data_IF_173121976070
#
_entry.id   IF_173121976070
#
_cell.length_a   1.000
_cell.length_b   1.000
_cell.length_c   1.000
_cell.angle_alpha   90.00
_cell.angle_beta   90.00
_cell.angle_gamma   90.00
#
_symmetry.space_group_name_H-M   'P 1'
#
loop_
_entity.id
_entity.type
_entity.pdbx_description
1 polymer ?
#
# COMPACT_ATOMS: atom_id res chain seq x y z
N UNK A 1 -13.52 11.64 -8.02
CA UNK A 1 -12.65 11.56 -8.47
C UNK A 1 -11.79 10.92 -9.45
N UNK A 2 -12.34 10.22 -9.85
CA UNK A 2 -11.70 8.93 -11.11
C UNK A 2 -12.76 9.49 -12.47
N UNK A 3 -14.10 9.73 -12.06
CA UNK A 3 -15.22 10.27 -13.00
C UNK A 3 -14.93 11.36 -14.19
N UNK A 4 -14.24 12.34 -13.29
CA UNK A 4 -13.75 13.71 -13.52
C UNK A 4 -12.25 13.74 -14.43
N UNK A 5 -11.56 12.12 -14.54
CA UNK A 5 -10.14 12.14 -14.83
C UNK A 5 -10.84 10.84 -16.10
N UNK A 6 -12.01 10.00 -16.27
CA UNK A 6 -12.70 9.37 -17.17
C UNK A 6 -13.59 10.05 -18.09
N UNK A 7 -13.89 11.40 -17.67
CA UNK A 7 -14.38 12.36 -18.73
C UNK A 7 -13.33 12.64 -20.45
N UNK A 8 -13.86 12.17 -21.22
CA UNK A 8 -13.24 11.23 -22.50
C UNK A 8 -13.01 12.66 -23.42
N UNK A 9 -12.80 13.69 -23.19
CA UNK A 9 -12.15 15.08 -23.71
C UNK A 9 -10.99 15.03 -23.33
N UNK A 10 -10.74 14.30 -21.92
CA UNK A 10 -9.26 15.50 -21.27
C UNK A 10 -8.38 14.44 -21.16
N UNK A 11 -8.07 13.37 -22.04
CA UNK A 11 -6.98 12.59 -22.87
C UNK A 11 -6.07 13.42 -23.00
N UNK A 12 -5.62 14.51 -22.67
CA UNK A 12 -4.61 15.48 -23.42
C UNK A 12 -3.36 14.75 -23.56
N UNK A 13 -3.23 15.16 -25.17
CA UNK A 13 -2.46 14.05 -26.10
C UNK A 13 -1.16 14.16 -25.46
N UNK A 14 -0.66 12.87 -25.56
CA UNK A 14 0.68 12.24 -25.45
C UNK A 14 1.65 13.50 -25.96
N UNK A 15 2.28 14.29 -25.91
CA UNK A 15 2.93 15.89 -25.93
C UNK A 15 3.59 14.87 -27.59
N UNK A 16 3.40 15.74 -28.78
CA UNK A 16 3.76 15.09 -30.17
C UNK A 16 5.95 15.09 -29.67
N UNK A 17 6.62 14.40 -30.07
CA UNK A 17 7.85 14.03 -30.08
C UNK A 17 8.49 15.50 -30.13
N UNK A 18 9.14 16.19 -29.07
CA UNK A 18 9.66 17.46 -28.86
C UNK A 18 9.04 17.98 -28.37
N UNK A 19 7.65 18.22 -28.38
CA UNK A 19 7.16 19.28 -27.42
C UNK A 19 7.20 19.29 -26.32
N UNK A 20 6.53 20.22 -25.59
CA UNK A 20 6.14 20.32 -24.10
C UNK A 20 4.75 20.95 -23.50
N UNK A 21 4.28 20.58 -22.85
CA UNK A 21 3.09 20.90 -21.81
C UNK A 21 3.22 21.69 -20.88
N UNK A 22 2.49 22.86 -20.34
CA UNK A 22 2.76 23.46 -19.03
C UNK A 22 1.68 22.43 -18.14
N UNK A 23 1.77 22.18 -16.98
CA UNK A 23 0.67 21.08 -16.52
C UNK A 23 0.32 22.60 -15.31
N UNK A 24 1.14 22.92 -15.19
CA UNK A 24 1.13 24.49 -13.90
C UNK A 24 2.13 25.03 -13.98
N UNK A 25 1.95 26.48 -14.13
CA UNK A 25 2.41 27.25 -13.68
C UNK A 25 2.41 28.13 -12.26
N UNK A 26 3.23 28.62 -11.25
CA UNK A 26 3.14 29.21 -10.26
C UNK A 26 3.36 28.36 -8.79
N UNK A 27 3.33 26.77 -9.30
CA UNK A 27 3.83 25.69 -7.94
C UNK A 27 4.82 25.77 -7.39
N UNK A 28 4.61 25.90 -6.41
CA UNK A 28 5.10 26.31 -4.77
C UNK A 28 5.94 24.95 -4.17
N UNK A 29 7.17 24.69 -4.74
CA UNK A 29 7.95 23.34 -4.13
C UNK A 29 8.81 23.98 -2.67
N UNK A 30 8.70 23.03 -1.77
CA UNK A 30 9.78 23.78 -0.36
C UNK A 30 11.05 23.56 -0.72
N UNK A 31 11.80 24.50 -0.48
CA UNK A 31 13.55 24.50 -1.29
C UNK A 31 13.52 25.31 -2.31
N UNK A 32 12.76 24.95 -3.32
CA UNK A 32 12.89 25.51 -4.78
C UNK A 32 11.88 26.29 -4.68
N UNK A 33 11.19 27.36 -4.24
CA UNK A 33 10.06 28.50 -4.48
C UNK A 33 9.32 27.91 -5.49
N UNK A 34 8.71 28.70 -6.24
CA UNK A 34 7.95 28.80 -7.23
C UNK A 34 8.51 28.50 -8.54
N UNK A 35 7.61 27.18 -8.94
CA UNK A 35 8.35 26.57 -10.49
C UNK A 35 7.08 26.04 -11.36
N UNK A 36 7.25 25.70 -12.28
CA UNK A 36 6.74 25.32 -13.10
C UNK A 36 6.52 23.80 -12.98
N UNK A 37 5.12 22.99 -13.40
CA UNK A 37 5.11 21.70 -13.92
C UNK A 37 5.06 21.41 -15.11
N UNK A 38 6.17 20.79 -15.68
CA UNK A 38 6.01 20.35 -17.33
C UNK A 38 5.66 18.98 -17.81
N UNK A 39 4.98 18.81 -18.70
CA UNK A 39 5.01 17.61 -19.19
C UNK A 39 6.45 17.03 -20.69
N UNK A 40 6.97 16.66 -20.87
CA UNK A 40 7.84 16.79 -22.19
C UNK A 40 7.59 15.16 -23.05
N UNK A 41 7.58 15.38 -24.22
CA UNK A 41 7.83 14.11 -24.75
C UNK A 41 8.90 14.24 -25.69
N UNK A 42 9.97 13.55 -25.48
CA UNK A 42 11.14 13.53 -26.15
C UNK A 42 11.47 11.97 -26.56
N UNK A 43 12.33 11.15 -25.78
CA UNK A 43 12.64 9.61 -25.99
C UNK A 43 11.72 9.29 -25.04
N UNK A 44 11.35 9.63 -24.18
CA UNK A 44 10.04 9.20 -22.98
C UNK A 44 9.53 10.19 -22.84
N UNK A 45 7.72 9.70 -22.11
CA UNK A 45 7.56 10.82 -21.04
C UNK A 45 8.15 11.02 -19.86
N UNK A 46 8.26 12.54 -19.62
CA UNK A 46 8.92 12.55 -18.44
C UNK A 46 8.22 13.75 -17.70
N UNK A 47 8.35 14.20 -16.36
CA UNK A 47 7.63 15.42 -15.93
C UNK A 47 8.48 16.37 -15.44
N UNK A 48 9.06 17.75 -15.73
CA UNK A 48 9.75 17.85 -15.02
C UNK A 48 9.52 19.48 -14.29
N UNK A 49 10.87 19.81 -13.54
CA UNK A 49 10.20 20.69 -12.76
C UNK A 49 11.05 22.10 -13.03
N UNK A 50 10.26 23.05 -14.02
CA UNK A 50 11.12 24.08 -14.25
C UNK A 50 11.48 25.25 -13.30
N UNK A 51 12.58 25.55 -13.27
CA UNK A 51 12.53 26.83 -12.10
C UNK A 51 11.81 28.18 -13.26
N UNK A 52 11.74 29.34 -12.18
CA UNK A 52 11.12 30.65 -12.85
C UNK A 52 11.89 31.20 -14.01
N UNK A 53 12.75 30.83 -14.31
CA UNK A 53 13.93 31.13 -15.65
C UNK A 53 13.72 30.30 -16.66
N UNK A 54 12.82 28.90 -16.31
CA UNK A 54 12.65 27.63 -17.25
C UNK A 54 13.77 26.72 -17.50
N UNK A 55 14.87 27.22 -16.66
CA UNK A 55 15.45 26.01 -16.76
C UNK A 55 15.39 24.44 -15.80
N UNK A 56 15.05 23.49 -16.54
CA UNK A 56 15.28 21.76 -15.89
C UNK A 56 15.88 21.95 -14.59
N UNK A 57 15.16 21.92 -13.50
CA UNK A 57 16.00 21.38 -12.34
C UNK A 57 15.91 20.00 -11.77
N UNK A 58 15.08 19.65 -12.26
CA UNK A 58 14.23 17.94 -12.03
C UNK A 58 13.51 17.34 -13.14
N UNK A 59 13.53 15.91 -13.55
CA UNK A 59 12.57 15.15 -13.72
C UNK A 59 12.68 13.77 -13.57
N UNK A 60 11.42 13.38 -13.75
CA UNK A 60 10.58 12.04 -13.52
C UNK A 60 10.44 11.38 -14.87
N UNK A 61 10.83 10.72 -14.77
CA UNK A 61 10.72 9.37 -16.29
C UNK A 61 9.39 8.61 -16.05
N UNK A 62 8.95 8.66 -16.99
CA UNK A 62 7.78 7.61 -16.77
C UNK A 62 7.34 6.76 -18.19
N UNK A 63 6.76 5.74 -18.17
CA UNK A 63 6.70 4.67 -19.03
C UNK A 63 5.33 5.40 -20.07
N UNK A 64 5.01 4.86 -21.02
CA UNK A 64 3.80 5.42 -21.67
C UNK A 64 3.09 5.85 -21.15
N UNK A 65 2.80 6.91 -21.12
CA UNK A 65 1.81 8.15 -20.32
C UNK A 65 0.85 7.82 -21.36
N UNK A 66 -0.20 7.47 -20.76
CA UNK A 66 -1.99 7.24 -21.72
C UNK A 66 -2.90 8.77 -21.57
N UNK A 67 -2.90 8.89 -20.21
CA UNK A 67 -3.27 10.11 -19.46
C UNK A 67 -3.11 10.84 -18.48
N UNK A 68 -2.62 12.46 -18.28
CA UNK A 68 -2.12 13.02 -16.97
C UNK A 68 -3.34 13.86 -16.37
N UNK A 69 -3.12 13.95 -14.97
CA UNK A 69 -3.95 15.30 -14.04
C UNK A 69 -3.29 15.45 -12.81
N UNK A 70 -2.73 17.16 -12.93
CA UNK A 70 -3.07 18.01 -11.42
C UNK A 70 -3.74 18.46 -11.12
N UNK A 71 -4.10 18.01 -9.83
CA UNK A 71 -5.09 18.37 -8.84
C UNK A 71 -4.78 19.66 -8.26
N UNK A 72 -5.84 20.30 -7.74
CA UNK A 72 -5.60 21.44 -7.00
C UNK A 72 -5.28 21.40 -5.61
N UNK A 73 -4.94 19.84 -4.95
CA UNK A 73 -4.28 19.13 -3.93
C UNK A 73 -3.01 18.62 -4.16
N UNK A 74 -1.86 19.64 -5.23
CA UNK A 74 -1.08 19.04 -5.76
C UNK A 74 -0.72 18.05 -6.17
N UNK A 75 -2.02 16.97 -6.00
CA UNK A 75 -1.96 15.27 -6.06
C UNK A 75 -2.04 15.41 -8.26
N UNK A 76 -0.73 14.13 -8.64
CA UNK A 76 -0.49 14.32 -9.80
C UNK A 76 -1.52 12.58 -10.17
N UNK A 77 -2.18 12.63 -10.98
CA UNK A 77 -3.17 11.23 -11.55
C UNK A 77 -2.15 10.98 -12.57
N UNK A 78 -1.52 9.68 -12.88
CA UNK A 78 -0.57 9.55 -14.09
C UNK A 78 -1.46 7.79 -13.98
N UNK A 79 -2.06 7.90 -15.32
CA UNK A 79 -2.35 6.77 -16.28
C UNK A 79 -1.35 6.70 -17.42
N UNK A 80 -0.73 5.50 -17.25
CA UNK A 80 0.23 4.72 -18.12
C UNK A 80 0.05 3.58 -18.03
N UNK A 81 1.18 2.79 -18.46
CA UNK A 81 1.15 0.88 -19.19
C UNK A 81 1.19 0.17 -17.17
N UNK A 82 1.77 0.66 -16.83
CA UNK A 82 1.78 0.17 -15.37
C UNK A 82 0.63 0.43 -14.87
N UNK A 83 -0.31 1.38 -15.11
CA UNK A 83 -1.94 1.20 -14.08
C UNK A 83 -2.21 3.01 -13.65
N UNK A 84 -2.84 3.00 -12.87
CA UNK A 84 -3.27 4.65 -12.14
C UNK A 84 -2.61 4.46 -10.95
N UNK A 85 -1.78 5.57 -11.07
CA UNK A 85 -0.95 6.09 -9.59
C UNK A 85 -1.50 7.39 -9.35
N UNK A 86 -1.99 7.90 -8.26
CA UNK A 86 -1.66 9.32 -7.41
C UNK A 86 -0.41 9.02 -6.77
N UNK A 87 0.06 10.47 -7.42
CA UNK A 87 1.52 10.75 -6.66
C UNK A 87 1.11 12.36 -6.39
N UNK A 88 1.92 12.17 -5.41
CA UNK A 88 2.30 13.80 -4.84
C UNK A 88 3.77 14.30 -4.88
N UNK A 89 3.83 16.23 -5.71
CA UNK A 89 5.32 16.07 -5.79
C UNK A 89 5.22 16.80 -4.57
N UNK A 90 6.72 15.86 -3.85
CA UNK A 90 7.13 16.30 -2.63
C UNK A 90 8.99 16.71 -2.84
N UNK A 91 8.90 18.05 -2.85
CA UNK A 91 10.17 18.75 -3.06
C UNK A 91 11.06 17.93 -4.76
N UNK A 92 11.77 17.64 -4.39
CA UNK A 92 12.20 17.17 -6.15
C UNK A 92 12.02 15.64 -5.72
N UNK A 93 11.05 14.80 -5.68
CA UNK A 93 10.58 13.46 -5.36
C UNK A 93 9.31 13.15 -5.58
N UNK A 94 8.75 11.98 -6.20
CA UNK A 94 7.13 12.14 -6.71
C UNK A 94 6.66 10.82 -5.74
N UNK A 95 5.77 10.88 -4.30
CA UNK A 95 5.75 10.04 -3.30
C UNK A 95 4.05 9.50 -4.10
N UNK A 96 4.19 8.09 -4.61
CA UNK A 96 3.27 7.37 -4.87
C UNK A 96 2.20 7.42 -3.51
N UNK A 97 1.23 7.60 -3.73
CA UNK A 97 0.24 7.50 -2.70
C UNK A 97 -0.76 6.47 -3.07
N UNK A 98 -1.50 5.86 -3.93
CA UNK A 98 -2.20 5.19 -4.66
C UNK A 98 -1.60 4.68 -5.67
N UNK A 99 -1.57 3.12 -5.91
CA UNK A 99 -1.32 2.53 -7.36
C UNK A 99 -2.68 1.50 -7.85
N UNK A 100 -3.17 1.43 -8.89
CA UNK A 100 -4.03 0.22 -9.09
C UNK A 100 -3.68 0.06 -10.15
N UNK A 101 -3.97 -1.54 -10.36
CA UNK A 101 -4.15 -2.04 -12.20
C UNK A 101 -5.17 -3.45 -12.06
N UNK A 102 -5.64 -3.76 -13.00
CA UNK A 102 -6.84 -5.22 -12.63
C UNK A 102 -5.65 -6.03 -13.69
N UNK A 103 -5.89 -7.32 -13.49
CA UNK A 103 -5.22 -8.54 -13.95
C UNK A 103 -5.32 -8.49 -15.44
N UNK A 104 -6.03 -8.10 -16.06
CA UNK A 104 -6.45 -7.88 -17.32
C UNK A 104 -5.46 -6.78 -18.04
N UNK A 105 -5.27 -5.74 -17.54
CA UNK A 105 -4.44 -4.45 -17.33
C UNK A 105 -3.13 -5.02 -17.45
N UNK A 106 -2.31 -5.72 -15.96
CA UNK A 106 -0.95 -6.47 -16.09
C UNK A 106 -0.96 -7.67 -17.01
N UNK A 107 -1.21 -8.22 -17.77
CA UNK A 107 -1.33 -9.21 -18.71
C UNK A 107 -1.04 -8.61 -19.94
N UNK A 108 -1.33 -7.65 -20.56
CA UNK A 108 -0.98 -6.51 -21.41
C UNK A 108 0.33 -5.51 -21.14
N UNK A 109 0.55 -5.46 -20.18
CA UNK A 109 1.89 -4.60 -19.66
C UNK A 109 2.44 -6.16 -19.91
N UNK A 110 2.80 -7.24 -18.97
CA UNK A 110 3.59 -8.41 -19.48
C UNK A 110 3.90 -8.58 -20.52
N UNK A 111 2.92 -8.75 -21.37
CA UNK A 111 3.27 -8.91 -22.82
C UNK A 111 4.01 -7.80 -23.90
N UNK A 112 3.31 -5.80 -23.52
CA UNK A 112 4.18 -5.39 -23.96
C UNK A 112 5.33 -5.35 -23.22
N UNK A 113 6.00 -5.61 -22.23
CA UNK A 113 7.61 -5.65 -21.62
C UNK A 113 8.16 -6.48 -22.18
N UNK A 114 7.50 -7.93 -22.49
CA UNK A 114 8.25 -9.29 -23.02
C UNK A 114 8.85 -9.45 -24.51
N UNK A 115 7.92 -8.41 -25.11
CA UNK A 115 8.00 -8.58 -26.49
C UNK A 115 8.78 -7.13 -27.34
N UNK A 116 9.32 -6.64 -26.36
CA UNK A 116 10.20 -4.93 -26.41
C UNK A 116 9.23 -4.24 -27.56
N UNK A 117 7.83 -4.52 -27.54
CA UNK A 117 7.28 -3.72 -28.84
C UNK A 117 6.83 -2.00 -28.26
N UNK A 118 7.51 -1.53 -27.81
CA UNK A 118 7.63 0.00 -27.24
C UNK A 118 7.08 1.02 -28.60
N UNK A 119 7.27 0.68 -29.62
CA UNK A 119 6.34 1.60 -30.91
C UNK A 119 5.18 1.23 -30.90
N UNK A 120 4.11 0.15 -29.96
CA UNK A 120 2.63 -0.01 -30.12
C UNK A 120 1.96 -0.22 -29.48
N UNK A 121 2.42 0.98 -28.15
CA UNK A 121 0.99 0.94 -27.26
C UNK A 121 -0.46 1.82 -27.34
N UNK A 122 0.01 2.92 -28.73
CA UNK A 122 -1.41 3.03 -29.53
C UNK A 122 -2.48 1.72 -29.66
N UNK A 123 -2.02 0.57 -30.56
CA UNK A 123 -3.12 -0.62 -30.58
C UNK A 123 -3.03 -1.06 -29.12
N UNK A 124 -2.81 -0.99 -27.89
CA UNK A 124 -3.38 -1.26 -26.57
C UNK A 124 -4.35 0.06 -25.86
N UNK A 125 -4.23 1.13 -26.02
CA UNK A 125 -4.65 2.15 -26.03
C UNK A 125 -6.75 1.82 -25.74
N UNK A 126 -7.13 1.29 -27.25
CA UNK A 126 -8.55 1.05 -27.15
C UNK A 126 -8.78 0.05 -25.63
N UNK A 127 -8.07 -0.88 -25.35
CA UNK A 127 -8.27 -1.57 -24.18
C UNK A 127 -8.26 -1.72 -22.91
N UNK A 128 -6.87 -0.58 -22.61
CA UNK A 128 -7.01 0.13 -22.00
C UNK A 128 -8.27 1.52 -21.72
N UNK A 129 -9.29 1.70 -22.49
CA UNK A 129 -9.94 2.64 -22.09
C UNK A 129 -11.32 1.30 -21.50
N UNK A 130 -11.44 0.42 -22.46
CA UNK A 130 -12.25 -0.51 -22.26
C UNK A 130 -12.11 -0.86 -20.79
N UNK A 131 -11.06 -1.31 -20.46
CA UNK A 131 -10.73 -1.79 -19.04
C UNK A 131 -11.06 -0.56 -17.80
N UNK A 132 -10.98 0.74 -18.14
CA UNK A 132 -11.31 2.16 -16.96
C UNK A 132 -13.06 2.09 -17.67
N UNK A 133 -13.54 2.00 -18.55
CA UNK A 133 -15.01 1.98 -18.36
C UNK A 133 -15.77 0.89 -17.74
N UNK A 134 -15.09 -0.03 -17.86
CA UNK A 134 -15.77 -1.42 -17.04
C UNK A 134 -15.28 -1.45 -15.61
N UNK A 135 -14.75 -0.53 -14.95
CA UNK A 135 -13.95 -0.96 -13.67
C UNK A 135 -14.56 0.46 -12.89
N UNK A 136 -14.71 1.83 -13.76
CA UNK A 136 -14.63 2.86 -12.89
C UNK A 136 -16.45 3.48 -13.57
N UNK A 137 -17.24 2.73 -14.20
CA UNK A 137 -18.35 2.76 -14.34
C UNK A 137 -19.46 3.88 -13.62
N UNK A 138 -20.57 4.52 -13.95
CA UNK A 138 -21.07 5.46 -12.62
C UNK A 138 -21.94 4.95 -11.65
N UNK A 139 -21.99 3.54 -12.37
CA UNK A 139 -22.32 2.29 -10.83
C UNK A 139 -21.18 1.79 -9.97
N UNK A 140 -20.27 1.95 -10.09
CA UNK A 140 -19.44 1.60 -9.00
C UNK A 140 -18.40 2.23 -9.02
N UNK A 141 -19.31 3.13 -7.79
CA UNK A 141 -19.06 4.30 -7.26
C UNK A 141 -17.31 4.38 -6.14
N UNK A 142 -16.88 2.83 -5.78
CA UNK A 142 -16.41 2.45 -4.71
C UNK A 142 -14.82 2.57 -5.27
N UNK A 143 -13.42 3.16 -4.62
CA UNK A 143 -12.19 3.33 -5.06
C UNK A 143 -12.02 1.55 -5.40
N UNK A 144 -11.03 1.32 -5.84
CA UNK A 144 -10.09 -0.01 -6.37
C UNK A 144 -9.49 -0.30 -4.83
N UNK A 145 -9.47 -1.67 -4.86
CA UNK A 145 -8.54 -2.09 -3.82
C UNK A 145 -7.09 -2.41 -4.42
N UNK A 146 -5.92 -0.75 -3.48
CA UNK A 146 -4.98 -0.64 -4.60
C UNK A 146 -3.80 -2.08 -4.41
N UNK A 147 -2.75 -1.93 -5.27
CA UNK A 147 -1.26 -2.76 -5.26
C UNK A 147 -0.53 -1.86 -3.95
N UNK A 148 -0.41 -2.38 -2.72
CA UNK A 148 0.30 -1.54 -1.97
C UNK A 148 2.04 -2.32 -1.95
N UNK A 149 2.41 -3.59 -2.54
CA UNK A 149 3.38 -3.75 -2.37
C UNK A 149 4.78 -3.48 -3.39
N UNK A 150 3.79 -3.62 -4.51
CA UNK A 150 4.79 -2.76 -5.77
C UNK A 150 4.71 -1.03 -5.18
N UNK A 151 3.28 -0.53 -5.25
CA UNK A 151 3.05 1.04 -4.89
C UNK A 151 3.92 1.29 -3.28
N UNK A 152 4.01 1.05 -2.71
CA UNK A 152 5.31 0.70 -1.65
C UNK A 152 4.76 1.36 -0.22
N UNK A 153 5.66 1.61 0.56
CA UNK A 153 5.23 1.90 1.66
C UNK A 153 4.60 3.40 2.38
N UNK A 154 4.37 4.33 1.01
CA UNK A 154 2.82 5.65 1.10
C UNK A 154 1.93 5.04 0.94
N UNK A 155 1.73 3.81 0.16
CA UNK A 155 0.58 3.83 -0.14
C UNK A 155 -0.21 2.70 1.24
N UNK A 156 0.61 2.18 2.12
CA UNK A 156 0.08 1.08 3.29
C UNK A 156 -0.28 2.65 4.23
N UNK A 157 0.51 3.27 4.15
CA UNK A 157 0.29 4.65 5.03
C UNK A 157 -0.83 5.21 5.29
N UNK A 158 -1.27 5.59 3.55
CA UNK A 158 -2.27 6.27 3.63
C UNK A 158 -3.60 5.69 3.36
N UNK A 159 -3.52 4.75 3.14
CA UNK A 159 -4.68 3.40 3.49
C UNK A 159 -5.26 3.75 4.65
N UNK A 160 -3.93 3.29 5.52
CA UNK A 160 -4.80 3.17 7.04
C UNK A 160 -4.54 4.29 8.03
N UNK A 161 -4.47 5.52 7.14
CA UNK A 161 -4.64 6.52 7.84
C UNK A 161 -6.22 7.30 7.34
N UNK A 162 -6.53 7.13 6.50
CA UNK A 162 -7.72 7.08 5.76
C UNK A 162 -9.06 6.26 6.67
N UNK A 163 -10.04 7.06 7.49
CA UNK A 163 -10.91 6.63 8.24
C UNK A 163 -12.12 5.55 7.53
N UNK A 164 -12.26 5.87 6.19
CA UNK A 164 -13.27 5.32 5.44
C UNK A 164 -12.46 3.61 4.57
N UNK A 165 -10.72 4.35 3.57
CA UNK A 165 -10.34 3.50 3.93
C UNK A 165 -9.72 1.63 4.69
N UNK A 166 -9.45 2.07 5.61
CA UNK A 166 -8.52 1.62 6.59
C UNK A 166 -9.89 0.23 6.95
N UNK A 167 -10.95 0.45 7.45
CA UNK A 167 -11.80 -0.67 7.51
C UNK A 167 -12.11 -1.37 6.38
N UNK A 168 -11.83 -0.83 5.17
CA UNK A 168 -12.31 -1.60 3.77
C UNK A 168 -11.36 -2.53 3.20
N UNK A 169 -10.03 -1.99 3.71
CA UNK A 169 -8.07 -2.06 3.02
C UNK A 169 -7.69 -2.53 4.02
N UNK A 170 -7.49 -2.36 4.96
CA UNK A 170 -6.36 -2.48 5.69
C UNK A 170 -6.29 -3.51 6.21
N UNK A 171 -7.03 -4.18 6.52
CA UNK A 171 -7.68 -5.49 7.02
C UNK A 171 -7.03 -6.82 5.70
N UNK A 172 -7.56 -6.39 4.99
CA UNK A 172 -6.85 -7.20 3.96
C UNK A 172 -5.88 -7.47 2.65
N UNK A 173 -5.16 -5.83 3.53
CA UNK A 173 -3.59 -5.59 3.07
C UNK A 173 -3.37 -6.48 4.29
N UNK A 174 -3.35 -6.26 5.86
CA UNK A 174 -2.57 -7.12 6.45
C UNK A 174 -2.79 -8.77 6.16
N UNK A 175 -4.03 -9.13 5.64
CA UNK A 175 -3.84 -10.63 5.61
C UNK A 175 -2.93 -11.14 4.26
N UNK A 176 -3.35 -9.99 3.42
CA UNK A 176 -2.12 -10.30 1.95
C UNK A 176 -0.70 -10.34 2.19
N UNK A 177 0.05 -9.32 3.14
CA UNK A 177 1.06 -8.97 3.56
C UNK A 177 1.90 -10.02 4.61
N UNK A 178 0.77 -10.65 5.45
CA UNK A 178 1.09 -12.04 6.21
C UNK A 178 0.98 -12.97 5.10
N UNK A 179 0.16 -13.51 4.51
CA UNK A 179 0.54 -14.71 3.38
C UNK A 179 1.34 -14.72 2.31
N UNK A 180 1.83 -13.28 2.10
CA UNK A 180 3.26 -13.21 1.52
C UNK A 180 4.72 -12.92 2.12
N UNK A 181 4.38 -12.78 3.49
CA UNK A 181 5.57 -12.28 4.37
C UNK A 181 6.28 -10.66 3.95
N UNK A 182 5.42 -9.94 3.86
CA UNK A 182 6.04 -8.90 3.60
C UNK A 182 6.05 -8.03 4.77
N UNK A 183 7.37 -7.89 5.75
CA UNK A 183 7.56 -7.48 6.91
C UNK A 183 7.77 -5.73 6.72
N UNK A 184 7.60 -5.60 6.01
CA UNK A 184 7.57 -3.69 5.98
C UNK A 184 6.07 -3.26 6.16
N UNK A 185 5.05 -3.73 5.19
CA UNK A 185 3.98 -3.54 5.74
C UNK A 185 3.18 -4.23 6.80
N UNK A 186 3.72 -5.52 7.34
CA UNK A 186 2.86 -5.85 8.09
C UNK A 186 3.28 -4.84 9.75
N UNK A 187 4.72 -4.82 9.58
CA UNK A 187 5.32 -3.62 10.94
C UNK A 187 4.54 -2.29 10.66
N UNK A 188 4.18 -1.92 8.84
CA UNK A 188 3.30 -0.45 9.04
C UNK A 188 1.73 -0.24 9.58
N UNK A 189 1.64 -1.31 9.24
CA UNK A 189 -0.11 -1.56 9.64
C UNK A 189 -0.22 -1.72 10.89
N UNK A 190 0.19 -2.47 11.72
CA UNK A 190 0.41 -2.30 13.00
C UNK A 190 0.63 -1.71 13.55
N UNK A 191 1.94 -0.59 13.32
CA UNK A 191 2.49 0.35 14.55
C UNK A 191 1.31 1.92 14.46
N UNK A 192 0.50 1.85 13.08
CA UNK A 192 -0.39 2.68 12.77
C UNK A 192 -1.71 2.49 13.06
N UNK A 193 -2.13 1.02 13.71
CA UNK A 193 -3.18 0.49 14.56
C UNK A 193 -3.04 1.11 16.19
N UNK A 194 -3.45 1.97 16.30
CA UNK A 194 -3.25 2.73 17.78
C UNK A 194 -4.44 2.35 18.76
N UNK A 195 -5.63 2.01 17.60
CA UNK A 195 -6.29 1.71 18.68
C UNK A 195 -7.17 0.17 18.21
N UNK A 196 -6.93 -0.63 17.95
CA UNK A 196 -6.65 -2.38 18.06
C UNK A 196 -8.23 -2.36 17.85
N UNK A 197 -8.93 -2.43 16.87
CA UNK A 197 -10.39 -2.59 16.46
C UNK A 197 -10.17 -3.69 16.07
N UNK A 198 -11.83 -4.25 16.77
CA UNK A 198 -11.85 -5.91 16.70
C UNK A 198 -11.52 -6.93 15.77
N UNK A 199 -11.49 -6.19 14.17
CA UNK A 199 -11.22 -7.30 13.32
C UNK A 199 -9.53 -7.14 12.72
N UNK A 200 -8.79 -5.77 13.23
CA UNK A 200 -7.71 -6.01 13.76
C UNK A 200 -6.95 -7.09 13.91
N UNK A 201 -7.27 -7.16 15.84
CA UNK A 201 -7.57 -8.06 16.71
C UNK A 201 -7.71 -9.45 16.28
N UNK A 202 -8.89 -9.71 15.65
CA UNK A 202 -9.26 -11.30 15.01
C UNK A 202 -8.06 -11.24 14.05
N UNK A 203 -7.58 -11.20 13.01
CA UNK A 203 -6.42 -11.50 12.21
C UNK A 203 -5.53 -11.45 12.68
N UNK A 204 -5.19 -10.87 13.39
CA UNK A 204 -3.88 -10.58 14.34
C UNK A 204 -4.01 -12.31 15.04
N UNK A 205 -4.92 -12.80 16.07
CA UNK A 205 -5.24 -13.15 16.65
C UNK A 205 -5.14 -15.11 15.59
N UNK A 206 -5.58 -14.99 14.39
CA UNK A 206 -5.96 -15.86 13.50
C UNK A 206 -4.84 -16.69 13.43
N UNK A 207 -3.71 -15.07 12.91
CA UNK A 207 -2.32 -15.76 12.32
C UNK A 207 -0.78 -15.50 13.64
N UNK A 208 -1.36 -15.74 14.61
CA UNK A 208 -0.58 -15.85 15.63
C UNK A 208 0.46 -16.82 15.35
N UNK A 209 0.30 -17.68 15.21
CA UNK A 209 1.20 -18.77 14.81
C UNK A 209 2.67 -18.42 14.07
N UNK A 210 2.12 -17.83 13.21
CA UNK A 210 2.94 -17.23 12.08
C UNK A 210 3.53 -15.92 12.06
N UNK A 211 2.64 -14.90 12.82
CA UNK A 211 3.58 -14.04 13.48
C UNK A 211 4.28 -14.07 13.91
N UNK A 212 4.37 -15.36 15.55
CA UNK A 212 5.35 -15.57 16.69
C UNK A 212 6.62 -15.78 16.13
N UNK A 213 6.68 -16.39 14.60
CA UNK A 213 7.88 -17.28 14.25
C UNK A 213 8.65 -16.27 13.56
N UNK A 214 7.88 -15.07 13.39
CA UNK A 214 8.52 -14.03 12.08
C UNK A 214 8.67 -12.84 12.68
N UNK A 215 7.62 -12.07 13.64
CA UNK A 215 7.64 -10.55 14.03
C UNK A 215 7.56 -11.06 16.06
N UNK A 216 7.97 -11.65 16.86
CA UNK A 216 7.83 -11.97 18.15
C UNK A 216 7.52 -10.59 18.75
N UNK A 217 8.77 -9.74 18.57
CA UNK A 217 8.96 -8.21 19.64
C UNK A 217 7.13 -7.57 19.11
N UNK A 218 6.90 -7.80 18.13
CA UNK A 218 5.46 -7.57 17.77
C UNK A 218 4.16 -7.75 18.65
N UNK A 219 4.10 -9.28 18.45
CA UNK A 219 3.25 -10.03 19.29
C UNK A 219 3.48 -9.83 20.23
N UNK A 220 4.61 -9.66 21.58
CA UNK A 220 4.53 -9.15 22.42
C UNK A 220 4.03 -8.16 22.70
N UNK A 221 4.23 -6.82 22.61
CA UNK A 221 3.96 -5.94 22.45
C UNK A 221 1.88 -5.72 21.87
N UNK A 222 1.71 -6.78 21.31
CA UNK A 222 0.15 -6.45 21.02
C UNK A 222 -0.21 -7.21 22.37
N UNK A 223 -0.16 -8.68 23.03
CA UNK A 223 -0.33 -9.20 24.07
C UNK A 223 -0.26 -8.25 25.28
N UNK A 224 0.67 -6.96 25.21
CA UNK A 224 0.79 -6.54 26.54
C UNK A 224 -0.19 -5.11 26.54
N UNK A 225 -0.55 -4.96 25.22
CA UNK A 225 -1.65 -3.93 24.92
C UNK A 225 -2.80 -4.61 24.95
N UNK A 226 -3.33 -5.65 24.79
CA UNK A 226 -4.19 -5.93 24.94
C UNK A 226 -4.56 -7.11 26.36
N UNK A 227 -5.66 -7.08 26.66
CA UNK A 227 -5.99 -7.44 28.54
C UNK A 227 -5.76 -8.72 28.50
N UNK A 228 -4.90 -9.48 27.48
CA UNK A 228 -4.79 -10.95 27.76
C UNK A 228 -3.53 -10.83 28.84
N UNK A 229 -3.29 -10.39 29.85
CA UNK A 229 -2.33 -10.18 30.55
C UNK A 229 -1.65 -11.61 30.71
N UNK A 230 -1.23 -12.20 29.83
CA UNK A 230 0.13 -13.75 30.57
C UNK A 230 0.29 -13.28 32.40
N UNK A 231 0.21 -14.03 33.13
CA UNK A 231 0.58 -13.87 34.27
C UNK A 231 1.49 -14.42 34.14
N UNK A 232 2.82 -13.37 34.60
CA UNK A 232 4.18 -14.17 35.09
C UNK A 232 4.89 -15.29 35.29
N UNK A 233 3.78 -16.06 35.90
CA UNK A 233 3.39 -17.32 36.29
C UNK A 233 2.52 -18.26 35.04
N UNK A 234 2.56 -17.95 34.05
CA UNK A 234 2.09 -18.68 32.88
C UNK A 234 3.17 -19.86 32.53
N UNK A 235 2.41 -21.02 33.10
CA UNK A 235 3.21 -23.00 32.70
C UNK A 235 3.36 -22.88 31.22
N UNK A 236 1.79 -22.31 30.52
CA UNK A 236 2.06 -23.44 29.29
C UNK A 236 0.52 -22.47 28.53
N UNK A 237 0.47 -22.67 27.54
CA UNK A 237 -0.86 -22.91 26.40
C UNK A 237 -1.56 -23.87 25.95
N UNK A 238 -2.73 -24.23 26.34
CA UNK A 238 -3.43 -25.47 26.01
C UNK A 238 -4.74 -25.45 25.48
N UNK A 239 -4.89 -26.32 24.39
CA UNK A 239 -6.24 -26.22 23.64
C UNK A 239 -7.39 -26.60 24.30
N UNK A 240 -8.77 -25.53 24.25
CA UNK A 240 -10.28 -25.92 24.92
C UNK A 240 -11.10 -25.73 24.13
N UNK A 241 -12.52 -26.40 24.91
CA UNK A 241 -13.41 -27.25 24.18
C UNK A 241 -14.76 -26.05 24.78
N UNK A 242 -13.69 -24.61 25.63
CA UNK A 242 -14.92 -23.99 26.28
C UNK A 242 -14.59 -22.40 25.73
N UNK A 243 -15.75 -22.20 25.65
CA UNK A 243 -15.91 -20.80 25.04
C UNK A 243 -16.27 -19.46 25.45
N UNK A 244 -15.50 -19.48 27.25
CA UNK A 244 -15.19 -18.38 27.92
C UNK A 244 -13.68 -18.50 28.28
N UNK A 245 -13.41 -17.15 27.55
CA UNK A 245 -11.90 -16.56 28.52
C UNK A 245 -12.25 -15.78 29.25
N UNK A 246 -11.92 -17.00 30.53
CA UNK A 246 -11.34 -16.10 32.09
C UNK A 246 -9.63 -16.04 31.93
N UNK A 247 -9.10 -14.93 32.33
CA UNK A 247 -8.13 -14.46 32.20
C UNK A 247 -7.33 -14.13 33.34
N UNK A 248 -7.32 -15.34 34.10
CA UNK A 248 -6.95 -15.58 35.31
C UNK A 248 -6.55 -16.82 36.11
N UNK A 249 -6.27 -17.67 35.58
CA UNK A 249 -5.55 -19.45 35.46
C UNK A 249 -4.27 -19.34 34.54
N UNK A 250 -3.49 -19.77 35.78
CA UNK A 250 -2.07 -19.87 34.94
C UNK A 250 -1.76 -20.80 33.78
N UNK A 251 -3.01 -21.36 33.27
CA UNK A 251 -3.03 -22.05 31.97
C UNK A 251 -3.81 -21.73 30.82
N UNK A 252 -3.33 -20.68 29.74
CA UNK A 252 -4.35 -20.26 28.98
C UNK A 252 -5.08 -20.99 28.17
N UNK A 253 -6.37 -21.14 27.70
CA UNK A 253 -7.25 -21.96 27.05
C UNK A 253 -7.56 -21.15 25.74
N UNK A 254 -6.99 -21.74 24.46
CA UNK A 254 -7.25 -21.33 23.16
C UNK A 254 -8.52 -22.29 22.73
N UNK A 255 -8.94 -21.73 21.98
CA UNK A 255 -9.84 -22.64 21.28
C UNK A 255 -9.30 -23.05 19.99
N UNK A 256 -9.27 -24.70 19.99
CA UNK A 256 -8.44 -25.45 18.69
C UNK A 256 -8.99 -24.66 17.76
N UNK A 257 -8.06 -24.93 16.57
CA UNK A 257 -8.41 -24.46 15.42
C UNK A 257 -8.30 -25.78 14.21
N UNK A 258 -9.39 -25.93 13.41
CA UNK A 258 -9.16 -27.19 12.82
C UNK A 258 -7.75 -27.13 11.84
N UNK A 259 -7.00 -26.11 11.76
CA UNK A 259 -5.49 -25.88 10.97
C UNK A 259 -4.51 -26.62 12.32
N UNK A 260 -3.80 -27.67 11.70
CA UNK A 260 -3.04 -28.26 12.32
C UNK A 260 -1.60 -27.34 12.41
N UNK A 261 -1.39 -27.23 13.72
CA UNK A 261 -0.26 -27.26 14.35
C UNK A 261 0.01 -26.49 15.47
N UNK A 262 -0.10 -27.53 16.92
CA UNK A 262 -0.05 -26.62 18.49
C UNK A 262 0.34 -25.17 18.59
N UNK A 263 -0.26 -24.36 18.87
CA UNK A 263 0.69 -23.00 18.72
C UNK A 263 1.14 -23.00 20.37
N UNK A 264 0.95 -23.89 21.62
CA UNK A 264 1.69 -23.89 22.17
C UNK A 264 3.54 -24.16 22.25
N UNK A 265 4.03 -25.61 21.42
CA UNK A 265 5.17 -25.23 21.45
C UNK A 265 6.05 -24.30 20.83
N UNK A 266 5.29 -23.53 20.05
CA UNK A 266 6.38 -22.21 20.13
C UNK A 266 6.14 -21.26 20.86
N UNK A 267 5.60 -20.79 21.51
CA UNK A 267 5.91 -20.47 22.85
C UNK A 267 6.56 -20.29 23.99
N UNK A 268 6.73 -21.73 24.29
CA UNK A 268 7.56 -22.21 25.31
C UNK A 268 9.41 -21.77 24.66
N UNK A 269 9.33 -21.96 23.51
CA UNK A 269 10.62 -21.40 22.74
C UNK A 269 11.12 -19.59 22.96
N UNK A 270 9.66 -19.23 22.86
CA UNK A 270 10.08 -17.39 22.75
C UNK A 270 9.92 -17.34 24.15
N UNK A 271 8.97 -17.82 25.18
CA UNK A 271 9.44 -17.36 26.38
C UNK A 271 10.60 -17.71 27.27
N UNK A 272 11.05 -18.82 26.85
CA UNK A 272 12.55 -19.35 27.73
C UNK A 272 13.73 -18.80 26.97
N UNK A 273 13.65 -18.06 25.80
CA UNK A 273 15.09 -17.43 25.33
C UNK A 273 15.12 -15.69 25.94
N UNK A 274 13.48 -15.07 26.22
CA UNK A 274 13.89 -13.91 26.20
C UNK A 274 13.96 -13.53 27.97
N UNK A 275 13.73 -14.45 28.96
CA UNK A 275 13.51 -14.30 30.40
C UNK A 275 14.92 -14.17 30.91
N UNK A 276 16.12 -14.76 30.17
CA UNK A 276 16.67 -15.26 30.60
C UNK A 276 17.76 -13.34 30.41
N UNK A 277 17.63 -12.27 29.28
CA UNK A 277 18.09 -11.31 29.15
C UNK A 277 17.19 -10.01 29.78
N UNK A 278 16.05 -9.60 30.16
CA UNK A 278 15.75 -8.90 30.41
C UNK A 278 15.57 -8.48 31.76
N UNK A 279 15.76 -9.66 32.75
CA UNK A 279 15.67 -9.44 34.50
C UNK A 279 17.92 -9.30 34.95
N UNK A 280 18.01 -9.35 34.32
CA UNK A 280 19.56 -8.20 34.88
C UNK A 280 19.64 -6.81 34.50
N UNK A 281 19.16 -6.06 35.06
CA UNK A 281 19.36 -4.68 36.05
C UNK A 281 18.08 -4.42 36.56
N UNK A 282 18.27 -4.57 38.52
CA UNK A 282 17.40 -3.44 39.12
C UNK A 282 16.00 -3.99 39.39
#
# INVERSE_FOLDING_TARGET
MFNKIIEQDEIKKVVSHGEKIVLKDGFEIKNLGLCRIVLYHDYSNRIGIEDNNGNLVHSFVFSDILSIKLLNNKDLIVIDIHGISIQTINEIWLETRYLWRNNEWKNIYDKFFFMNNYDNINAYKPIFREILKNEFDDSKRSIPFPIFIEGGPNVVKDVISDNLASPKFGIEMLKIAIKKKHQDTIQQIINSTQNYSENYMSIISLNLAELCDYYPDFIIKYISSTSIMLSPYCIGIEDSKNTSLYSYANIIYIKKSNIEKPISAKYEKILSGKLLEEFTIL
#
